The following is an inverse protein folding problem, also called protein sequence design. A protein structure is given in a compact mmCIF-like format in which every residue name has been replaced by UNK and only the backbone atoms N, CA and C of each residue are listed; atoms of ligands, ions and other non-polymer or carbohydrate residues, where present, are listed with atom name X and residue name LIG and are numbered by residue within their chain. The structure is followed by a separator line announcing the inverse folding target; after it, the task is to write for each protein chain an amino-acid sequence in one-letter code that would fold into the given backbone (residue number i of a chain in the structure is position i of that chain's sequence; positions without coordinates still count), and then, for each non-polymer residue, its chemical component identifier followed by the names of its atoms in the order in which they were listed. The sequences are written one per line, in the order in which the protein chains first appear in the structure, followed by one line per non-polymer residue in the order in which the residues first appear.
data_IF_336540196819
#
_entry.id   IF_336540196819
#
_cell.length_a   1.000
_cell.length_b   1.000
_cell.length_c   1.000
_cell.angle_alpha   90.00
_cell.angle_beta   90.00
_cell.angle_gamma   90.00
#
_symmetry.space_group_name_H-M   'P 1'
#
loop_
_entity.id
_entity.type
_entity.pdbx_description
1 polymer ?
#
# COMPACT_ATOMS: atom_id res chain seq x y z
N UNK A 1 26.11 -46.06 2.27
CA UNK A 1 26.57 -44.41 1.53
C UNK A 1 25.71 -44.10 0.86
N UNK A 2 24.91 -44.63 -0.23
CA UNK A 2 23.92 -44.45 -1.29
C UNK A 2 22.22 -44.48 -0.58
N UNK A 3 22.38 -45.41 0.35
CA UNK A 3 20.71 -45.13 1.07
C UNK A 3 20.47 -43.88 1.80
N UNK A 4 22.05 -43.66 2.42
CA UNK A 4 21.90 -42.12 3.40
C UNK A 4 21.73 -41.12 2.42
N UNK A 5 22.44 -41.16 1.29
CA UNK A 5 22.53 -40.04 0.53
C UNK A 5 21.52 -39.45 -0.04
N UNK A 6 20.50 -40.91 -0.02
CA UNK A 6 18.87 -40.48 -0.98
C UNK A 6 18.16 -40.42 0.18
N UNK A 7 18.25 -41.08 1.20
CA UNK A 7 17.12 -40.06 2.49
C UNK A 7 17.13 -38.84 2.59
N UNK A 8 18.41 -38.49 2.33
CA UNK A 8 18.94 -36.73 2.76
C UNK A 8 18.33 -36.34 1.67
N UNK A 9 18.13 -36.52 0.16
CA UNK A 9 17.64 -36.10 -0.93
C UNK A 9 16.28 -36.28 -0.77
N UNK A 10 15.63 -37.12 -0.20
CA UNK A 10 14.15 -37.20 -0.23
C UNK A 10 13.69 -36.49 1.21
N UNK A 11 14.02 -36.32 1.81
CA UNK A 11 14.18 -34.73 3.18
C UNK A 11 14.18 -33.31 2.89
N UNK A 12 14.80 -33.33 1.86
CA UNK A 12 15.22 -32.11 0.91
C UNK A 12 14.55 -31.90 -0.10
N UNK A 13 13.48 -32.62 -0.42
CA UNK A 13 12.47 -32.69 -1.53
C UNK A 13 11.39 -32.22 -0.43
N UNK A 14 10.91 -32.55 0.42
CA UNK A 14 9.98 -32.91 1.60
C UNK A 14 10.18 -31.46 2.07
N UNK A 15 11.07 -30.92 2.64
CA UNK A 15 11.34 -29.49 3.17
C UNK A 15 10.71 -28.45 2.30
N UNK A 16 11.42 -28.47 0.65
CA UNK A 16 10.81 -27.91 -0.10
C UNK A 16 9.55 -27.25 -0.34
N UNK A 17 8.70 -28.69 -0.51
CA UNK A 17 7.35 -28.57 -0.24
C UNK A 17 6.70 -27.89 0.52
N UNK A 18 6.97 -27.26 1.43
CA UNK A 18 6.59 -26.06 2.46
C UNK A 18 7.13 -24.83 2.15
N UNK A 19 7.20 -24.92 1.11
CA UNK A 19 7.59 -23.32 0.81
C UNK A 19 6.76 -22.42 -0.19
N UNK A 20 5.31 -23.50 -0.29
CA UNK A 20 3.73 -23.24 -1.13
C UNK A 20 2.77 -22.39 -0.24
N UNK A 21 3.00 -21.11 0.53
CA UNK A 21 3.01 -20.54 1.04
C UNK A 21 2.35 -19.35 -0.04
N UNK A 22 1.50 -19.90 -0.88
CA UNK A 22 0.75 -18.28 -2.23
C UNK A 22 0.05 -18.36 -0.83
N UNK A 23 0.52 -16.81 0.13
CA UNK A 23 0.13 -16.01 0.82
C UNK A 23 -1.58 -15.59 0.28
N UNK A 24 -2.71 -16.03 0.99
CA UNK A 24 -3.70 -15.36 0.46
C UNK A 24 -3.90 -14.23 0.60
N UNK A 25 -3.75 -13.09 -0.36
CA UNK A 25 -4.11 -11.97 -0.08
C UNK A 25 -5.49 -11.65 0.11
N UNK A 26 -5.79 -11.19 1.32
CA UNK A 26 -7.21 -10.76 2.35
C UNK A 26 -7.04 -9.25 2.39
N UNK A 27 -7.70 -8.83 2.19
CA UNK A 27 -8.05 -7.66 2.91
C UNK A 27 -8.10 -7.57 4.50
N UNK A 28 -8.35 -7.93 5.18
CA UNK A 28 -8.48 -8.08 6.56
C UNK A 28 -7.27 -7.87 7.29
N UNK A 29 -6.20 -8.99 6.61
CA UNK A 29 -4.47 -8.57 7.28
C UNK A 29 -4.63 -7.34 6.66
N UNK A 30 -4.43 -6.63 5.17
CA UNK A 30 -3.96 -5.46 5.31
C UNK A 30 -4.81 -4.43 6.19
N UNK A 31 -5.54 -4.39 6.61
CA UNK A 31 -6.48 -3.78 7.49
C UNK A 31 -5.81 -3.72 9.18
N UNK A 32 -5.39 -4.97 9.16
CA UNK A 32 -5.09 -5.26 11.05
C UNK A 32 -3.60 -4.74 10.99
N UNK A 33 -2.77 -4.60 9.49
CA UNK A 33 -1.28 -4.23 10.08
C UNK A 33 -1.15 -2.37 9.31
N UNK A 34 -2.59 -2.29 8.81
CA UNK A 34 -3.28 -0.92 8.54
C UNK A 34 -3.24 0.05 9.98
N UNK A 35 -4.22 -0.52 10.99
CA UNK A 35 -4.75 -0.25 12.39
C UNK A 35 -3.80 -0.35 13.26
N UNK A 36 -2.48 -1.11 12.84
CA UNK A 36 -1.86 -1.05 13.76
C UNK A 36 -0.70 -0.49 13.68
N UNK A 37 -0.28 0.42 12.69
CA UNK A 37 0.63 1.60 12.54
C UNK A 37 1.72 0.44 11.65
N UNK A 38 1.54 -0.66 11.06
CA UNK A 38 2.38 -1.47 10.71
C UNK A 38 2.73 -1.49 8.89
N UNK A 39 3.09 -0.05 8.93
CA UNK A 39 2.42 0.81 7.16
C UNK A 39 3.10 -0.31 6.17
N UNK A 40 4.75 -0.86 6.55
CA UNK A 40 5.29 -1.64 5.85
C UNK A 40 4.68 -3.18 5.47
N UNK A 41 4.00 -3.45 6.00
CA UNK A 41 3.00 -4.51 5.86
C UNK A 41 1.76 -4.41 5.43
N UNK A 42 0.92 -3.43 5.69
CA UNK A 42 0.05 -2.93 5.09
C UNK A 42 -0.05 -2.48 3.54
N UNK A 43 1.62 -1.67 3.42
CA UNK A 43 2.05 -1.77 2.29
C UNK A 43 1.90 -2.58 0.99
N UNK A 44 2.53 -4.03 1.38
CA UNK A 44 3.09 -5.29 0.64
C UNK A 44 1.49 -5.79 0.24
N UNK A 45 0.69 -6.24 1.49
CA UNK A 45 -0.46 -6.13 0.89
C UNK A 45 -1.99 -5.61 0.30
N UNK A 46 -1.87 -4.43 0.19
CA UNK A 46 -2.28 -3.25 -0.37
C UNK A 46 -1.71 -3.27 -1.82
N UNK A 47 -0.49 -3.21 -2.10
CA UNK A 47 0.29 -3.41 -3.01
C UNK A 47 -0.45 -4.17 -3.99
N UNK A 48 -0.13 -6.25 -3.13
CA UNK A 48 -1.02 -7.04 -4.19
C UNK A 48 -2.88 -7.24 -4.07
N UNK A 49 -3.32 -6.45 -3.61
CA UNK A 49 -4.64 -6.14 -3.42
C UNK A 49 -4.85 -5.55 -4.74
N UNK A 50 -4.19 -4.33 -5.17
CA UNK A 50 -5.00 -3.38 -6.27
C UNK A 50 -3.78 -4.47 -7.45
N UNK A 51 -3.04 -5.05 -7.24
CA UNK A 51 -3.42 -6.22 -8.69
C UNK A 51 -4.40 -6.83 -8.72
N UNK A 52 -5.04 -7.60 -7.35
CA UNK A 52 -6.40 -8.55 -7.82
C UNK A 52 -7.68 -7.61 -7.89
N UNK A 53 -7.41 -6.28 -7.59
CA UNK A 53 -8.71 -6.05 -7.68
C UNK A 53 -8.10 -4.09 -7.92
N UNK A 54 -8.02 -4.15 -8.87
CA UNK A 54 -7.81 -2.77 -9.17
C UNK A 54 -8.61 -1.53 -9.44
N UNK A 55 -9.74 -1.67 -9.36
CA UNK A 55 -11.17 -0.90 -9.29
C UNK A 55 -11.92 -0.75 -7.81
N UNK A 56 -11.03 -1.46 -6.85
CA UNK A 56 -11.43 -0.85 -5.71
C UNK A 56 -10.98 0.82 -5.15
N UNK A 57 -11.71 1.19 -4.91
CA UNK A 57 -11.42 2.69 -4.78
C UNK A 57 -10.75 3.05 -3.51
N UNK A 58 -10.71 2.03 -2.25
CA UNK A 58 -9.93 2.31 -0.94
C UNK A 58 -8.14 2.04 -1.25
N UNK A 59 -8.00 0.50 -1.88
CA UNK A 59 -6.72 0.46 -1.90
C UNK A 59 -5.46 1.38 -2.44
N UNK A 60 -5.90 2.14 -3.44
CA UNK A 60 -5.40 3.06 -3.91
C UNK A 60 -4.85 3.97 -2.84
N UNK A 61 -5.97 4.63 -1.72
CA UNK A 61 -5.98 5.28 -0.69
C UNK A 61 -4.73 4.70 0.47
N UNK A 62 -5.37 3.59 0.80
CA UNK A 62 -4.21 2.87 1.93
C UNK A 62 -2.95 2.54 1.45
N UNK A 63 -2.84 2.49 0.30
CA UNK A 63 -1.50 2.33 -0.02
C UNK A 63 -0.11 3.78 0.30
N UNK A 64 -0.89 4.69 -0.94
CA UNK A 64 -0.85 5.83 -0.87
C UNK A 64 -0.16 6.61 0.58
N UNK A 65 -1.20 6.31 1.42
CA UNK A 65 -1.06 6.61 2.90
C UNK A 65 -0.47 6.19 3.60
N UNK A 66 0.10 4.63 3.64
CA UNK A 66 1.47 3.73 4.02
C UNK A 66 2.98 4.49 3.55
N UNK A 67 2.64 4.91 2.00
CA UNK A 67 4.07 5.30 1.56
C UNK A 67 3.97 6.56 2.15
N UNK A 68 3.72 7.66 2.84
CA UNK A 68 3.64 8.57 3.57
C UNK A 68 4.22 8.61 4.70
N UNK A 69 3.98 7.12 5.36
CA UNK A 69 4.17 7.12 6.76
C UNK A 69 5.39 6.11 7.17
N UNK A 70 5.66 5.41 5.84
CA UNK A 70 7.26 4.78 6.13
C UNK A 70 8.72 5.95 5.51
N UNK A 71 9.42 5.06 6.13
CA UNK A 71 10.82 5.82 5.70
C UNK A 71 11.09 5.01 3.91
N UNK A 72 10.60 5.47 2.86
CA UNK A 72 10.84 5.06 1.80
C UNK A 72 10.54 6.24 0.92
N UNK A 73 10.82 5.60 -0.38
CA UNK A 73 10.65 7.15 -1.77
C UNK A 73 9.03 7.18 -1.44
N UNK A 74 9.28 8.53 -0.89
CA UNK A 74 7.65 9.29 -0.85
C UNK A 74 6.80 9.48 -2.27
N UNK A 75 7.89 9.37 -3.35
CA UNK A 75 7.23 9.60 -5.01
C UNK A 75 6.41 8.86 -5.58
N UNK A 76 6.54 7.38 -4.58
CA UNK A 76 5.36 6.42 -4.97
C UNK A 76 4.08 6.65 -4.59
N UNK A 77 4.14 7.44 -3.22
CA UNK A 77 2.68 7.81 -2.60
C UNK A 77 1.85 8.54 -3.96
N UNK A 78 2.55 9.80 -4.31
CA UNK A 78 1.69 10.59 -5.61
C UNK A 78 0.83 9.68 -6.37
N UNK A 79 1.70 8.75 -7.24
CA UNK A 79 0.66 7.75 -8.08
C UNK A 79 -0.45 6.99 -7.60
N UNK A 80 -0.25 6.86 -6.59
CA UNK A 80 -2.00 5.85 -5.73
C UNK A 80 -2.87 7.10 -5.23
N UNK A 81 -2.22 7.97 -4.71
CA UNK A 81 -2.69 8.94 -4.04
C UNK A 81 -3.87 10.08 -5.29
N UNK A 82 -3.09 9.96 -6.32
CA UNK A 82 -3.92 10.71 -8.07
C UNK A 82 -5.15 9.39 -7.99
N UNK A 83 -5.03 8.37 -8.43
CA UNK A 83 -5.74 7.43 -8.25
C UNK A 83 -6.96 7.68 -7.14
N UNK A 84 -7.01 7.32 -6.33
CA UNK A 84 -7.46 7.83 -5.21
C UNK A 84 -8.46 8.73 -5.32
N UNK A 85 -7.42 10.00 -5.62
CA UNK A 85 -8.65 11.44 -5.50
C UNK A 85 -9.46 11.50 -6.83
N UNK A 86 -9.11 11.01 -8.03
CA UNK A 86 -9.96 10.59 -9.21
C UNK A 86 -11.35 9.75 -8.62
N UNK A 87 -10.49 8.99 -7.53
CA UNK A 87 -12.29 7.98 -7.10
C UNK A 87 -13.09 8.58 -6.33
N UNK A 88 -12.16 9.79 -5.71
CA UNK A 88 -12.86 10.35 -3.99
C UNK A 88 -12.64 9.19 -3.38
N UNK A 89 -11.95 8.72 -3.22
CA UNK A 89 -12.01 7.38 -2.28
C UNK A 89 -12.06 7.29 -0.81
N UNK A 90 -11.58 8.72 -0.04
CA UNK A 90 -11.69 8.97 1.17
C UNK A 90 -12.07 10.31 1.28
N UNK A 91 -12.70 11.49 2.31
CA UNK A 91 -12.80 12.62 1.84
C UNK A 91 -11.04 12.87 2.36
N UNK A 92 -10.43 13.13 2.55
CA UNK A 92 -8.98 13.61 3.04
C UNK A 92 -8.35 12.80 2.28
N UNK A 93 -8.64 12.60 0.80
CA UNK A 93 -7.66 12.26 -0.41
C UNK A 93 -6.50 13.57 -0.87
N UNK A 94 -7.30 14.53 -0.88
CA UNK A 94 -6.45 15.60 -1.74
C UNK A 94 -5.91 16.21 -0.46
N UNK A 95 -5.99 16.20 1.22
CA UNK A 95 -5.06 16.10 1.70
C UNK A 95 -3.66 15.74 1.72
N UNK A 96 -4.18 14.66 1.82
CA UNK A 96 -3.01 13.31 1.67
C UNK A 96 -1.97 13.55 0.69
N UNK A 97 -3.32 13.62 -0.58
CA UNK A 97 -2.35 14.26 -2.18
C UNK A 97 -1.15 14.74 -2.14
N UNK A 98 -1.78 16.69 -1.24
CA UNK A 98 -0.75 17.45 -1.63
C UNK A 98 -0.03 17.52 -0.60
N UNK A 99 -0.19 16.54 0.58
CA UNK A 99 1.52 16.31 1.57
C UNK A 99 2.14 15.45 0.48
N UNK A 100 2.02 14.43 -0.43
CA UNK A 100 2.55 13.94 -1.16
C UNK A 100 3.45 14.47 -2.34
N UNK A 101 3.09 15.57 -2.71
CA UNK A 101 3.13 16.62 -3.38
C UNK A 101 4.19 17.59 -2.81
N UNK A 102 4.00 17.95 -1.82
CA UNK A 102 4.77 18.94 -0.85
C UNK A 102 6.73 18.24 -0.62
N UNK A 103 6.00 16.74 -0.14
CA UNK A 103 7.50 16.40 0.57
C UNK A 103 8.24 15.79 -0.71
N UNK A 104 7.76 15.74 -1.82
CA UNK A 104 8.24 15.79 -3.16
C UNK A 104 8.69 16.90 -3.78
N UNK A 105 8.45 18.16 -3.27
CA UNK A 105 8.88 18.97 -3.89
C UNK A 105 8.07 19.95 -4.90
N UNK A 106 7.19 19.43 -5.33
CA UNK A 106 6.01 19.81 -6.37
C UNK A 106 5.24 20.76 -5.60
N UNK A 107 5.77 22.01 -5.60
CA UNK A 107 5.25 22.95 -4.77
C UNK A 107 3.91 23.50 -5.29
N UNK A 108 3.94 23.76 -6.76
CA UNK A 108 2.63 24.00 -7.26
C UNK A 108 1.77 23.04 -7.10
N UNK A 109 1.88 21.79 -7.32
CA UNK A 109 0.78 21.11 -7.43
C UNK A 109 0.18 21.03 -6.14
N UNK A 110 1.29 20.86 -4.81
CA UNK A 110 1.15 21.19 -3.33
C UNK A 110 -0.38 21.77 -3.06
N UNK A 111 0.13 23.00 -3.25
CA UNK A 111 -0.55 24.38 -3.37
C UNK A 111 -1.80 24.42 -4.16
N UNK A 112 -2.10 24.14 -5.52
CA UNK A 112 -3.31 23.60 -6.07
C UNK A 112 -4.06 23.06 -5.26
N UNK A 113 -3.74 21.66 -5.15
CA UNK A 113 -4.34 20.34 -4.51
C UNK A 113 -4.72 20.89 -3.01
N UNK A 114 -4.39 21.60 -2.06
CA UNK A 114 -4.64 21.88 -0.71
C UNK A 114 -5.72 23.13 -0.84
N UNK A 115 -5.47 24.16 -1.70
CA UNK A 115 -6.45 24.76 -2.17
C UNK A 115 -7.95 24.28 -2.26
N UNK A 116 -7.78 23.25 -3.39
CA UNK A 116 -8.60 22.41 -3.49
C UNK A 116 -9.58 21.91 -2.46
N UNK A 117 -8.63 21.25 -1.99
CA UNK A 117 -9.34 20.76 -0.37
C UNK A 117 -10.18 21.41 0.58
N UNK A 118 -9.27 22.87 0.62
CA UNK A 118 -9.96 24.04 1.48
C UNK A 118 -11.29 24.36 0.67
N UNK A 119 -11.76 24.72 -0.26
CA UNK A 119 -12.49 24.77 -1.07
C UNK A 119 -13.64 24.19 -1.27
N UNK A 120 -13.54 22.88 -1.53
CA UNK A 120 -14.50 21.53 -1.04
C UNK A 120 -15.19 21.48 -0.04
N UNK A 121 -14.80 21.70 0.76
CA UNK A 121 -15.55 21.65 1.97
C UNK A 121 -16.05 19.99 2.60
N UNK A 122 -15.18 19.65 1.82
CA UNK A 122 -15.24 18.14 1.74
C UNK A 122 -13.74 17.53 2.81
N UNK A 123 -13.74 16.34 3.74
CA UNK A 123 -12.77 16.55 4.73
C UNK A 123 -13.03 16.41 6.38
N UNK A 124 -12.12 15.81 6.99
CA UNK A 124 -12.49 15.83 8.16
C UNK A 124 -11.77 16.96 9.16
N UNK A 125 -11.19 18.05 8.09
CA UNK A 125 -10.75 19.00 8.75
C UNK A 125 -9.22 18.86 9.51
N UNK A 126 -8.59 17.86 9.15
CA UNK A 126 -6.77 17.58 9.68
C UNK A 126 -6.02 18.80 10.10
#
# INVERSE_FOLDING_TARGET
MNKLRNILLFIIILLASFQLFAQRVDPADAEEHFKHHNFIDALSVYEKLIEKDPKNPDYPFKAGYCILHINSDKSKAIKHLEIASERKSDPDVDFYLAKAYHVNMKLDNALATMKKYKTSGIGTKQ
#
